data_IF_584113645612
#
_entry.id   IF_584113645612
#
_cell.length_a   1.000
_cell.length_b   1.000
_cell.length_c   1.000
_cell.angle_alpha   90.00
_cell.angle_beta   90.00
_cell.angle_gamma   90.00
#
_symmetry.space_group_name_H-M   'P 1'
#
loop_
_entity.id
_entity.type
_entity.pdbx_description
1 polymer ?
#
# COMPACT_ATOMS: atom_id res chain seq x y z
N UNK A 1 -2.04 -46.43 -6.26
CA UNK A 1 -0.63 -46.15 -5.89
C UNK A 1 -0.18 -44.56 -5.93
N UNK A 2 0.35 -44.03 -5.05
CA UNK A 2 -0.01 -42.58 -4.72
C UNK A 2 1.38 -41.61 -4.99
N UNK A 3 1.46 -40.26 -5.25
CA UNK A 3 0.28 -39.30 -4.74
C UNK A 3 1.47 -37.85 -5.30
N UNK A 4 0.24 -37.03 -5.28
CA UNK A 4 0.37 -35.82 -4.99
C UNK A 4 1.25 -34.90 -3.78
N UNK A 5 1.89 -33.83 -4.05
CA UNK A 5 2.43 -32.88 -2.80
C UNK A 5 3.01 -31.45 -3.40
N UNK A 6 1.88 -30.69 -3.60
CA UNK A 6 1.73 -29.64 -2.46
C UNK A 6 2.90 -29.45 -1.13
N UNK A 7 3.95 -28.23 -1.93
CA UNK A 7 4.66 -28.01 -0.58
C UNK A 7 3.76 -27.51 0.44
N UNK A 8 3.52 -27.64 1.24
CA UNK A 8 3.17 -27.06 2.55
C UNK A 8 4.79 -26.48 3.23
N UNK A 9 4.53 -25.16 3.21
CA UNK A 9 5.70 -25.26 4.42
C UNK A 9 4.56 -24.59 5.47
N UNK A 10 4.61 -25.53 6.77
CA UNK A 10 4.00 -24.79 8.14
C UNK A 10 5.41 -24.86 8.63
N UNK A 11 5.72 -23.62 8.99
CA UNK A 11 7.01 -23.28 10.27
C UNK A 11 6.27 -23.94 11.59
N UNK A 12 6.55 -24.69 11.46
CA UNK A 12 6.63 -25.14 12.77
C UNK A 12 7.47 -24.79 14.06
N UNK A 13 7.26 -23.65 15.15
CA UNK A 13 8.03 -23.66 15.95
C UNK A 13 7.72 -23.73 17.14
N UNK A 14 8.67 -24.62 17.78
CA UNK A 14 8.46 -25.19 19.74
C UNK A 14 8.92 -23.93 20.10
N UNK A 15 8.35 -23.56 21.23
CA UNK A 15 8.97 -22.65 22.16
C UNK A 15 8.64 -23.68 23.70
N UNK A 16 10.04 -24.19 24.47
CA UNK A 16 9.75 -24.55 25.92
C UNK A 16 9.56 -23.85 26.84
N UNK A 17 8.48 -23.84 27.37
CA UNK A 17 7.97 -23.16 28.70
C UNK A 17 8.17 -24.16 30.06
N UNK A 18 8.40 -24.05 31.71
CA UNK A 18 8.56 -24.80 32.04
C UNK A 18 7.60 -25.86 32.67
N UNK A 19 6.17 -26.22 32.34
CA UNK A 19 5.52 -27.19 32.36
C UNK A 19 4.91 -27.54 31.08
N UNK A 20 5.01 -28.08 30.49
CA UNK A 20 3.55 -28.67 29.37
C UNK A 20 3.82 -28.09 27.80
N UNK A 21 3.13 -28.53 27.00
CA UNK A 21 3.42 -27.90 25.33
C UNK A 21 1.99 -28.22 24.83
N UNK A 22 1.85 -26.87 24.62
CA UNK A 22 0.66 -26.44 24.04
C UNK A 22 0.35 -25.62 22.79
N UNK A 23 -0.47 -26.35 21.70
CA UNK A 23 -0.78 -25.57 20.62
C UNK A 23 -1.42 -24.43 20.70
N UNK A 24 -0.58 -23.15 20.45
CA UNK A 24 -1.27 -22.25 20.21
C UNK A 24 -1.89 -21.47 18.99
N UNK A 25 -2.72 -21.75 18.54
CA UNK A 25 -3.01 -21.53 17.41
C UNK A 25 -3.70 -19.64 17.41
N UNK A 26 -3.36 -19.00 16.99
CA UNK A 26 -3.88 -17.78 16.33
C UNK A 26 -2.92 -16.17 15.99
N UNK A 27 -2.92 -15.84 15.14
CA UNK A 27 -1.92 -15.18 14.44
C UNK A 27 -3.16 -13.72 14.91
N UNK A 28 -2.97 -12.58 15.62
CA UNK A 28 -3.96 -11.74 16.16
C UNK A 28 -3.88 -10.51 14.61
N UNK A 29 -3.88 -10.34 13.66
CA UNK A 29 -3.68 -9.38 12.74
C UNK A 29 -4.35 -8.10 13.01
N UNK A 30 -4.58 -7.13 13.62
CA UNK A 30 -5.29 -5.80 14.07
C UNK A 30 -5.43 -5.44 12.84
N UNK A 31 -6.02 -5.39 11.94
CA UNK A 31 -6.55 -4.28 11.05
C UNK A 31 -7.50 -3.18 11.44
N UNK A 32 -7.42 -1.68 10.84
CA UNK A 32 -8.43 -0.83 10.98
C UNK A 32 -8.16 0.48 9.85
N UNK A 33 -9.58 -0.02 9.82
CA UNK A 33 -9.70 1.23 8.59
C UNK A 33 -10.46 2.39 8.97
N UNK A 34 -10.10 3.71 8.09
CA UNK A 34 -10.63 4.81 8.37
C UNK A 34 -11.19 4.96 6.93
N UNK A 35 -12.10 6.00 7.45
CA UNK A 35 -12.41 7.22 5.38
C UNK A 35 -10.99 8.00 5.95
N UNK A 36 -11.35 8.34 4.57
CA UNK A 36 -10.11 9.26 4.07
C UNK A 36 -10.13 10.73 4.58
N UNK A 37 -9.75 11.26 5.68
CA UNK A 37 -9.41 11.97 6.79
C UNK A 37 -10.18 13.32 5.96
N UNK A 38 -10.93 14.31 6.88
CA UNK A 38 -10.76 15.55 6.87
C UNK A 38 -9.81 15.97 7.96
N UNK A 39 -9.40 17.03 8.28
CA UNK A 39 -8.24 17.72 8.92
C UNK A 39 -9.12 18.04 10.00
N UNK A 40 -8.48 17.18 11.41
CA UNK A 40 -8.25 18.08 12.81
C UNK A 40 -6.97 18.65 12.99
N UNK A 41 -6.82 19.68 13.28
CA UNK A 41 -6.03 20.58 13.79
C UNK A 41 -5.47 20.25 15.29
N UNK A 42 -4.16 19.61 14.76
CA UNK A 42 -3.40 19.08 15.92
C UNK A 42 -2.11 19.35 15.54
N UNK A 43 -1.26 19.89 16.92
CA UNK A 43 -0.17 20.23 16.63
C UNK A 43 0.56 19.03 16.79
N UNK A 44 1.42 18.60 15.67
CA UNK A 44 2.54 17.41 15.91
C UNK A 44 4.08 17.74 15.26
N UNK A 45 5.20 17.47 15.95
CA UNK A 45 6.06 17.68 15.68
C UNK A 45 7.02 18.49 14.54
N UNK A 46 7.48 18.51 14.40
CA UNK A 46 8.30 19.49 13.00
C UNK A 46 8.53 18.74 11.59
N UNK A 47 7.83 17.86 11.29
CA UNK A 47 7.63 17.81 10.00
C UNK A 47 7.57 19.13 8.98
N UNK A 48 9.16 19.23 8.05
CA UNK A 48 9.10 20.29 7.46
C UNK A 48 8.38 20.38 6.81
N UNK A 49 7.84 22.21 6.53
CA UNK A 49 7.28 22.37 5.40
C UNK A 49 6.86 21.68 4.06
N UNK A 50 8.20 21.36 3.52
CA UNK A 50 8.04 20.72 2.49
C UNK A 50 7.49 19.60 2.31
N UNK A 51 7.57 18.63 3.20
CA UNK A 51 7.00 17.31 3.86
C UNK A 51 5.59 17.18 3.97
N UNK A 52 4.89 18.31 4.41
CA UNK A 52 3.41 19.02 4.97
C UNK A 52 3.22 19.15 3.51
N UNK A 53 3.86 19.93 2.27
CA UNK A 53 3.44 20.33 0.67
C UNK A 53 3.31 18.72 0.29
N UNK A 54 4.53 18.36 0.23
CA UNK A 54 3.91 17.33 -0.81
C UNK A 54 2.98 16.35 -0.05
N UNK A 55 3.04 15.77 1.12
CA UNK A 55 1.82 15.48 1.65
C UNK A 55 -0.08 15.88 1.22
N UNK A 56 0.04 17.07 1.32
CA UNK A 56 -0.65 18.55 0.51
C UNK A 56 -1.39 17.24 -0.41
N UNK A 57 -0.44 17.21 -1.38
CA UNK A 57 -0.43 17.60 -3.05
C UNK A 57 -0.80 15.81 -3.52
N UNK A 58 -0.16 15.04 -2.20
CA UNK A 58 -0.74 13.51 -2.78
C UNK A 58 -2.14 13.22 -2.11
N UNK A 59 -2.65 13.87 -1.25
CA UNK A 59 -4.05 13.58 -0.70
C UNK A 59 -4.87 14.40 -1.47
N UNK A 60 -4.28 15.62 -2.20
CA UNK A 60 -5.37 16.20 -3.38
C UNK A 60 -5.45 15.56 -4.44
N UNK A 61 -4.37 15.00 -4.61
CA UNK A 61 -4.32 13.84 -6.06
C UNK A 61 -5.42 13.17 -5.61
N UNK A 62 -4.86 12.13 -4.78
CA UNK A 62 -5.81 10.70 -4.19
C UNK A 62 -7.07 11.61 -4.64
N UNK A 63 -7.91 12.34 -3.69
CA UNK A 63 -9.33 13.02 -3.71
C UNK A 63 -9.65 13.05 -5.14
N UNK A 64 -8.90 13.44 -6.18
CA UNK A 64 -9.47 14.12 -7.99
C UNK A 64 -9.41 12.90 -8.21
N UNK A 65 -8.46 11.84 -8.23
CA UNK A 65 -8.81 10.64 -8.72
C UNK A 65 -10.06 9.21 -7.74
N UNK A 66 -10.25 9.69 -6.46
CA UNK A 66 -11.84 8.91 -6.11
C UNK A 66 -13.03 9.62 -6.80
N UNK A 67 -12.67 11.37 -7.11
CA UNK A 67 -13.79 11.93 -7.33
C UNK A 67 -14.40 11.11 -8.96
N UNK A 68 -12.78 10.83 -9.81
CA UNK A 68 -12.99 10.69 -11.04
C UNK A 68 -13.39 9.00 -11.27
N UNK A 69 -13.26 8.21 -10.27
CA UNK A 69 -13.54 6.84 -11.15
C UNK A 69 -14.81 6.75 -10.21
N UNK A 70 -15.59 7.82 -9.35
CA UNK A 70 -16.57 7.48 -8.56
C UNK A 70 -16.22 5.46 -7.11
N UNK A 71 -15.41 5.77 -7.21
CA UNK A 71 -15.25 4.05 -6.22
C UNK A 71 -14.48 4.86 -5.01
N UNK A 72 -15.31 3.92 -3.90
CA UNK A 72 -14.53 4.02 -2.69
C UNK A 72 -13.41 3.82 -2.20
N UNK A 73 -12.49 4.64 -1.80
CA UNK A 73 -11.09 4.71 -1.36
C UNK A 73 -10.76 4.69 0.05
N UNK A 74 -10.00 3.70 0.38
CA UNK A 74 -10.00 4.13 2.34
C UNK A 74 -8.57 3.93 3.12
N UNK A 75 -8.42 4.41 3.31
CA UNK A 75 -6.98 4.35 3.97
C UNK A 75 -6.80 3.38 4.85
N UNK A 76 -5.74 2.07 4.96
CA UNK A 76 -5.01 0.61 5.67
C UNK A 76 -4.45 0.82 6.33
N UNK A 77 -3.94 0.60 7.62
CA UNK A 77 -2.64 0.41 8.12
C UNK A 77 -2.68 -0.67 8.97
N UNK A 78 -1.88 -1.07 8.17
CA UNK A 78 -0.91 -2.98 8.95
C UNK A 78 0.10 -2.45 9.62
N UNK A 79 -0.22 -3.54 11.16
CA UNK A 79 1.02 -3.27 11.48
C UNK A 79 1.62 -4.69 11.68
N UNK A 80 3.16 -4.60 11.55
CA UNK A 80 3.97 -5.64 11.67
C UNK A 80 4.72 -6.08 12.63
N UNK A 81 4.83 -7.59 13.04
CA UNK A 81 5.88 -7.73 14.10
C UNK A 81 6.96 -7.17 14.12
N UNK A 82 7.43 -7.17 15.68
CA UNK A 82 8.50 -5.83 15.72
C UNK A 82 8.01 -4.29 15.98
N UNK A 83 6.59 -4.06 15.70
CA UNK A 83 6.22 -3.00 16.11
C UNK A 83 6.00 -1.62 14.66
N UNK A 84 6.23 -2.04 13.83
CA UNK A 84 6.81 -0.90 12.34
C UNK A 84 5.17 -1.50 11.80
N UNK A 85 4.57 0.08 12.03
CA UNK A 85 3.26 0.14 11.10
C UNK A 85 3.32 0.89 9.93
N UNK A 86 2.93 0.52 8.76
CA UNK A 86 2.82 0.74 7.50
C UNK A 86 1.48 1.12 6.92
N UNK A 87 0.92 2.22 6.51
CA UNK A 87 -0.15 2.68 5.96
C UNK A 87 -0.03 3.47 5.12
N UNK A 88 -0.66 2.04 3.70
CA UNK A 88 -1.32 2.70 2.27
C UNK A 88 -2.00 3.72 2.28
N UNK A 89 -1.66 4.29 1.21
CA UNK A 89 -2.15 5.59 0.60
C UNK A 89 -3.83 5.26 0.56
N UNK A 90 -4.12 4.57 -0.68
CA UNK A 90 -5.45 4.08 -0.46
C UNK A 90 -5.64 2.44 -0.49
N UNK A 91 -6.57 1.90 -0.45
CA UNK A 91 -7.47 0.19 -1.00
C UNK A 91 -8.81 1.05 -1.51
N UNK A 92 -8.78 -0.02 -2.70
CA UNK A 92 -10.10 -0.06 -3.62
C UNK A 92 -10.16 -1.37 -3.36
N UNK A 93 -10.98 -1.98 -2.30
CA UNK A 93 -11.74 -2.97 -1.77
C UNK A 93 -12.35 -4.02 -3.50
N UNK A 94 -13.05 -2.89 -4.48
CA UNK A 94 -13.86 -3.89 -5.35
C UNK A 94 -13.20 -4.65 -6.03
N UNK A 95 -12.05 -3.96 -6.13
CA UNK A 95 -10.69 -4.22 -7.13
C UNK A 95 -9.39 -4.89 -6.74
N UNK A 96 -9.67 -5.16 -5.29
CA UNK A 96 -8.43 -5.73 -3.81
C UNK A 96 -6.77 -5.23 -4.71
N UNK A 97 -6.82 -3.22 -5.37
CA UNK A 97 -5.93 -2.46 -5.63
C UNK A 97 -5.59 -1.68 -4.43
N UNK A 98 -3.90 -1.82 -4.08
CA UNK A 98 -3.43 -0.62 -3.72
C UNK A 98 -3.24 0.36 -4.22
N UNK A 99 -3.29 1.30 -3.72
CA UNK A 99 -2.74 2.80 -4.73
C UNK A 99 -1.59 3.63 -3.86
N UNK A 100 -0.59 4.04 -4.21
CA UNK A 100 0.24 4.88 -3.95
C UNK A 100 0.22 5.71 -4.67
N UNK A 101 -0.23 7.25 -3.86
CA UNK A 101 0.49 8.09 -4.41
C UNK A 101 1.45 8.96 -4.10
N UNK A 102 2.06 9.80 -5.19
CA UNK A 102 3.72 10.35 -5.02
C UNK A 102 2.88 12.19 -5.75
N UNK A 103 3.34 12.86 -4.89
CA UNK A 103 3.53 14.66 -5.12
C UNK A 103 4.00 14.59 -6.64
N UNK A 104 4.62 14.16 -7.09
CA UNK A 104 5.60 13.81 -8.16
C UNK A 104 5.74 12.65 -9.10
N UNK A 105 6.31 13.21 -10.33
CA UNK A 105 6.70 11.68 -11.22
C UNK A 105 7.75 11.47 -11.25
N UNK A 106 8.83 12.23 -10.75
CA UNK A 106 10.00 12.02 -10.74
C UNK A 106 10.91 10.66 -10.29
N UNK A 107 11.99 10.19 -10.81
CA UNK A 107 12.97 8.83 -10.10
C UNK A 107 12.44 8.60 -9.10
N UNK A 108 13.14 9.49 -8.04
CA UNK A 108 13.45 9.14 -6.08
C UNK A 108 11.83 8.92 -5.98
N UNK A 109 10.89 9.71 -6.32
CA UNK A 109 9.20 9.82 -6.23
C UNK A 109 8.87 7.73 -6.42
N UNK A 110 8.76 7.71 -7.65
CA UNK A 110 8.60 6.81 -7.87
C UNK A 110 9.10 5.48 -7.59
N UNK A 111 10.50 5.26 -7.20
CA UNK A 111 11.23 4.31 -7.27
C UNK A 111 10.69 4.14 -5.24
N UNK A 112 10.64 5.20 -4.63
CA UNK A 112 10.11 5.02 -3.29
C UNK A 112 8.23 4.70 -3.50
N UNK A 113 7.91 5.01 -3.91
CA UNK A 113 6.35 4.11 -3.88
C UNK A 113 6.47 3.10 -4.25
N UNK A 114 7.28 2.34 -5.38
CA UNK A 114 7.39 0.79 -5.78
C UNK A 114 7.94 0.62 -4.65
N UNK A 115 9.38 1.06 -3.49
CA UNK A 115 9.23 0.16 -2.45
C UNK A 115 8.34 -0.16 -1.39
N UNK A 116 7.50 1.01 -1.52
CA UNK A 116 6.39 1.06 -0.35
C UNK A 116 5.39 -0.08 -0.94
N UNK A 117 5.19 -0.17 -1.94
CA UNK A 117 4.00 -1.22 -2.43
C UNK A 117 4.41 -2.38 -2.42
N UNK A 118 5.66 -2.66 -2.91
CA UNK A 118 6.63 -4.30 -2.49
C UNK A 118 6.24 -4.66 -0.97
N UNK A 119 6.61 -4.02 0.18
CA UNK A 119 6.51 -3.48 1.36
C UNK A 119 5.04 -3.90 2.06
N UNK A 120 4.25 -3.46 1.06
CA UNK A 120 2.46 -3.56 1.88
C UNK A 120 1.95 -5.14 0.78
N UNK A 121 2.24 -5.66 -0.96
CA UNK A 121 1.94 -6.41 -1.39
C UNK A 121 2.55 -7.87 0.08
N UNK A 122 3.92 -7.76 0.33
CA UNK A 122 4.46 -8.82 1.48
C UNK A 122 3.38 -9.04 2.21
N UNK A 123 2.67 -7.95 2.95
CA UNK A 123 2.33 -7.97 4.19
C UNK A 123 0.28 -8.19 4.25
N UNK A 124 0.26 -8.06 2.99
CA UNK A 124 -1.18 -7.49 2.58
C UNK A 124 -1.25 -9.03 1.28
N UNK A 125 -1.40 -10.13 1.49
CA UNK A 125 -1.29 -11.28 0.51
C UNK A 125 -2.96 -11.07 -0.21
N UNK A 126 -4.00 -10.77 -0.06
CA UNK A 126 -5.36 -10.43 -0.09
C UNK A 126 -5.69 -9.79 -1.12
N UNK A 127 -4.45 -8.72 -1.29
CA UNK A 127 -4.78 -7.36 -2.29
C UNK A 127 -3.49 -7.86 -3.34
N UNK A 128 -3.70 -8.18 -4.38
CA UNK A 128 -2.64 -8.84 -5.36
C UNK A 128 -2.63 -7.49 -6.38
N UNK A 129 -3.14 -6.37 -6.30
CA UNK A 129 -3.30 -5.37 -7.46
C UNK A 129 -2.78 -4.39 -6.57
N UNK A 130 -1.62 -3.78 -7.28
CA UNK A 130 -1.10 -2.37 -7.23
C UNK A 130 -1.00 -1.50 -8.25
N UNK A 131 -1.06 -0.20 -7.49
CA UNK A 131 -1.36 0.81 -8.75
C UNK A 131 -0.72 2.33 -8.35
N UNK A 132 0.57 2.74 -8.98
CA UNK A 132 1.49 4.14 -8.36
C UNK A 132 0.06 5.51 -9.42
N UNK A 133 -0.24 6.13 -8.43
CA UNK A 133 -0.97 7.06 -9.03
C UNK A 133 -0.14 8.50 -8.84
N UNK A 134 0.04 9.11 -10.24
CA UNK A 134 0.55 10.25 -10.22
C UNK A 134 0.19 11.34 -10.87
N UNK A 135 0.73 12.74 -11.06
CA UNK A 135 0.24 13.76 -10.79
C UNK A 135 0.17 14.38 -12.69
N UNK A 136 1.28 13.41 -12.98
CA UNK A 136 1.86 13.56 -14.71
C UNK A 136 2.45 11.83 -14.97
N UNK A 137 2.11 11.64 -16.14
CA UNK A 137 3.16 10.16 -17.01
C UNK A 137 4.66 10.98 -16.74
N UNK A 138 5.22 9.49 -15.79
CA UNK A 138 6.94 9.46 -15.82
C UNK A 138 7.04 9.03 -16.56
N UNK A 139 8.75 9.03 -17.18
CA UNK A 139 9.52 8.93 -18.22
C UNK A 139 9.48 7.16 -18.32
N UNK A 140 9.77 6.93 -19.46
CA UNK A 140 9.02 5.68 -20.08
C UNK A 140 9.66 4.23 -19.42
N UNK A 141 11.41 4.56 -19.06
CA UNK A 141 11.72 3.91 -18.19
C UNK A 141 11.30 2.87 -16.85
N UNK A 142 10.46 4.34 -16.62
CA UNK A 142 10.42 4.06 -15.03
C UNK A 142 8.54 3.53 -15.20
N UNK A 143 8.16 3.77 -16.16
CA UNK A 143 6.36 2.97 -16.54
C UNK A 143 7.36 1.42 -16.71
N UNK A 144 8.24 1.08 -17.61
CA UNK A 144 8.45 -0.32 -17.55
C UNK A 144 9.01 -0.98 -16.65
N UNK A 145 9.75 -0.31 -15.43
CA UNK A 145 9.99 -1.20 -14.06
C UNK A 145 8.54 -1.25 -13.51
N UNK A 146 7.89 -0.31 -13.28
CA UNK A 146 6.72 -0.59 -12.84
C UNK A 146 5.76 -1.75 -12.82
N UNK A 147 5.50 -1.56 -14.26
CA UNK A 147 4.85 -2.71 -15.37
C UNK A 147 5.76 -4.20 -15.25
N UNK A 148 6.66 -4.23 -15.14
CA UNK A 148 7.74 -5.43 -14.72
C UNK A 148 7.63 -6.09 -12.80
N UNK A 149 6.87 -4.96 -12.33
CA UNK A 149 7.11 -5.37 -11.29
C UNK A 149 5.21 -5.90 -10.90
N UNK A 150 4.48 -5.72 -11.63
CA UNK A 150 3.03 -5.84 -11.98
C UNK A 150 2.05 -4.87 -11.17
N UNK A 151 2.99 -3.50 -11.21
CA UNK A 151 2.26 -2.18 -10.71
C UNK A 151 1.62 -1.59 -11.96
N UNK A 152 0.88 -1.44 -12.34
CA UNK A 152 0.05 -0.75 -13.02
C UNK A 152 0.68 1.11 -12.52
N UNK A 153 0.63 2.02 -13.45
CA UNK A 153 1.11 3.37 -13.53
C UNK A 153 -0.37 3.91 -14.44
N UNK A 154 -0.81 4.99 -12.68
CA UNK A 154 -2.25 5.34 -13.73
C UNK A 154 -1.36 6.78 -13.09
N UNK A 155 -1.67 8.12 -14.12
CA UNK A 155 -1.35 9.28 -14.04
C UNK A 155 -2.84 10.31 -14.80
N UNK A 156 -2.37 11.48 -14.00
CA UNK A 156 -3.72 12.80 -13.89
C UNK A 156 -2.67 12.98 -15.80
N UNK A 157 -4.62 13.57 -16.96
CA UNK A 157 -4.41 14.28 -18.37
C UNK A 157 -5.54 15.00 -17.98
N UNK A 158 -5.53 15.79 -18.53
CA UNK A 158 -6.59 17.19 -19.35
C UNK A 158 -7.85 16.05 -19.21
N UNK A 159 -7.91 15.26 -19.37
CA UNK A 159 -8.78 14.61 -19.33
C UNK A 159 -9.44 13.54 -18.36
N UNK A 160 -9.26 13.56 -17.67
CA UNK A 160 -8.99 12.87 -16.25
C UNK A 160 -7.80 11.85 -15.60
N UNK A 161 -7.62 10.42 -15.93
CA UNK A 161 -6.73 9.97 -15.42
C UNK A 161 -6.73 8.55 -16.44
N UNK A 162 -5.22 7.99 -16.48
CA UNK A 162 -4.80 7.67 -17.78
C UNK A 162 -4.61 6.20 -16.92
N UNK A 163 -4.75 5.00 -16.96
CA UNK A 163 -3.92 3.45 -16.61
C UNK A 163 -3.28 3.31 -17.54
N UNK A 164 -1.75 2.68 -17.17
CA UNK A 164 -0.71 2.15 -18.32
C UNK A 164 0.22 0.59 -17.66
#
# INVERSE_FOLDING_TARGET
MPASLLWDVEAEFFRRNGDGMELGSSVQIAERERPLREQSNGTIPAVSYAERELRQRENALMSRYRDFTGLPIVVRTVSHKGGVRLTVDGLVESTQTLIEAKSEAGRPFVLHAIGQLLDYGRLTPDYPNHMLLLPERPVEDLVELANSLGIRVCYETSDGFVTE
#
